data_IF_611232977034
#
_entry.id   IF_611232977034
#
_cell.length_a   1.000
_cell.length_b   1.000
_cell.length_c   1.000
_cell.angle_alpha   90.00
_cell.angle_beta   90.00
_cell.angle_gamma   90.00
#
_symmetry.space_group_name_H-M   'P 1'
#
loop_
_entity.id
_entity.type
_entity.pdbx_description
1 polymer ?
#
# COMPACT_ATOMS: atom_id res chain seq x y z
N UNK A 1 6.17 -18.83 14.66
CA UNK A 1 5.87 -17.45 15.41
C UNK A 1 5.48 -16.33 14.02
N UNK A 2 3.79 -16.63 14.01
CA UNK A 2 3.60 -15.73 12.28
C UNK A 2 4.72 -14.12 12.33
N UNK A 3 4.50 -13.63 11.44
CA UNK A 3 5.18 -12.25 11.37
C UNK A 3 4.20 -11.19 10.05
N UNK A 4 3.66 -10.52 10.15
CA UNK A 4 2.93 -9.52 9.10
C UNK A 4 3.74 -8.28 9.00
N UNK A 5 3.48 -7.08 8.23
CA UNK A 5 3.80 -5.97 8.26
C UNK A 5 2.56 -5.42 8.34
N UNK A 6 2.54 -3.92 8.70
CA UNK A 6 1.24 -2.94 8.66
C UNK A 6 2.15 -1.92 7.98
N UNK A 7 0.81 -1.94 6.55
CA UNK A 7 1.01 -0.47 5.97
C UNK A 7 -0.10 0.05 5.75
N UNK A 8 0.38 1.70 5.73
CA UNK A 8 -0.72 3.01 5.44
C UNK A 8 -0.19 3.57 4.63
N UNK A 9 -1.09 4.35 3.78
CA UNK A 9 -1.13 5.32 2.80
C UNK A 9 -0.85 6.67 3.83
N UNK A 10 0.13 7.43 3.71
CA UNK A 10 0.34 8.74 4.43
C UNK A 10 0.96 9.57 3.81
N UNK A 11 1.19 10.87 4.29
CA UNK A 11 1.37 12.12 3.54
C UNK A 11 0.36 12.55 2.30
N UNK A 12 -0.87 12.33 2.59
CA UNK A 12 -1.88 12.59 1.41
C UNK A 12 -2.59 13.73 1.61
N UNK A 13 -2.03 14.67 2.48
CA UNK A 13 -1.95 16.50 3.03
C UNK A 13 -1.54 16.74 1.48
N UNK A 14 -2.66 18.15 1.13
CA UNK A 14 -1.79 18.58 0.09
C UNK A 14 -2.06 20.31 -0.25
N UNK A 15 -0.94 21.00 -0.17
CA UNK A 15 -1.04 22.60 0.39
C UNK A 15 -2.08 22.48 1.47
N UNK A 16 -2.86 23.55 1.80
CA UNK A 16 -3.66 23.55 3.17
C UNK A 16 -4.43 22.88 3.03
N UNK A 17 -4.94 21.69 2.44
CA UNK A 17 -5.91 20.36 2.38
C UNK A 17 -4.80 19.64 3.70
N UNK A 18 -5.89 18.96 4.15
CA UNK A 18 -5.23 18.43 5.73
C UNK A 18 -6.17 17.07 5.36
N UNK A 19 -5.66 15.77 5.54
CA UNK A 19 -6.39 14.76 5.56
C UNK A 19 -5.77 13.57 6.28
N UNK A 20 -6.22 12.31 7.08
CA UNK A 20 -5.78 11.33 7.50
C UNK A 20 -5.28 11.69 9.06
N UNK A 21 -5.45 11.38 9.98
CA UNK A 21 -4.43 11.82 11.74
C UNK A 21 -2.88 10.85 11.24
N UNK A 22 -2.46 11.22 10.28
CA UNK A 22 -0.97 10.80 9.89
C UNK A 22 -0.20 10.79 11.45
N UNK A 23 0.20 11.82 12.36
CA UNK A 23 0.91 11.28 13.70
C UNK A 23 0.38 10.68 14.50
N UNK A 24 -0.81 10.19 14.77
CA UNK A 24 -1.61 9.38 15.40
C UNK A 24 -1.36 7.81 14.57
N UNK A 25 -1.37 7.80 13.61
CA UNK A 25 -1.34 6.48 12.63
C UNK A 25 0.56 5.98 12.44
N UNK A 26 0.68 6.71 12.60
CA UNK A 26 2.66 6.18 12.24
C UNK A 26 3.37 5.39 13.54
N UNK A 27 2.93 5.52 14.73
CA UNK A 27 3.36 5.04 15.94
C UNK A 27 2.75 3.20 15.42
N UNK A 28 1.85 2.87 15.34
CA UNK A 28 1.12 1.99 15.22
C UNK A 28 1.24 1.42 13.88
N UNK A 29 2.06 1.92 12.48
CA UNK A 29 2.12 0.79 11.67
C UNK A 29 3.78 0.64 11.43
N UNK A 30 4.17 -0.52 10.56
CA UNK A 30 5.92 -0.96 10.09
C UNK A 30 6.10 0.11 9.27
N UNK A 31 5.49 -0.06 8.27
CA UNK A 31 5.80 0.43 6.72
C UNK A 31 4.72 2.01 6.88
N UNK A 32 5.13 3.03 5.81
CA UNK A 32 4.34 3.96 5.66
C UNK A 32 4.75 4.63 4.04
N UNK A 33 3.19 4.42 3.19
CA UNK A 33 3.38 4.62 1.69
C UNK A 33 2.82 6.08 1.78
N UNK A 34 4.10 6.86 1.21
CA UNK A 34 4.09 8.44 0.82
C UNK A 34 3.49 9.04 -0.17
N UNK A 35 2.85 9.39 -0.20
CA UNK A 35 2.21 10.31 -1.75
C UNK A 35 3.44 10.85 -2.43
N UNK A 36 3.74 10.68 -3.65
CA UNK A 36 4.31 11.35 -4.53
C UNK A 36 4.22 12.95 -5.44
N UNK A 37 3.53 13.66 -4.67
CA UNK A 37 2.98 14.66 -5.29
C UNK A 37 2.19 15.16 -6.63
N UNK A 38 1.50 13.45 -7.02
CA UNK A 38 0.76 13.44 -8.20
C UNK A 38 -0.57 12.57 -8.18
N UNK A 39 -1.07 12.46 -7.18
CA UNK A 39 -2.40 11.75 -6.91
C UNK A 39 -2.33 12.80 -5.09
N UNK A 40 -1.51 12.84 -4.72
CA UNK A 40 -1.68 13.59 -3.64
C UNK A 40 -0.04 14.20 -2.74
N UNK A 41 0.15 14.76 -1.91
CA UNK A 41 1.13 15.37 -1.46
C UNK A 41 1.95 16.55 -1.63
N UNK A 42 2.42 17.16 -1.18
CA UNK A 42 3.32 17.76 -1.69
C UNK A 42 4.51 18.32 -1.20
N UNK A 43 6.29 19.06 -2.02
CA UNK A 43 7.27 19.04 -0.98
C UNK A 43 7.31 19.40 0.59
N UNK A 44 6.53 19.76 0.93
CA UNK A 44 6.17 20.03 2.41
C UNK A 44 5.46 18.81 3.52
N UNK A 45 4.57 18.05 2.63
CA UNK A 45 4.13 17.10 3.33
C UNK A 45 4.76 15.91 3.62
N UNK A 46 5.42 15.68 2.64
CA UNK A 46 6.50 14.90 1.52
C UNK A 46 7.73 14.78 2.90
N UNK A 47 8.25 15.90 2.87
CA UNK A 47 9.14 15.75 4.13
C UNK A 47 8.85 15.65 5.58
N UNK A 48 7.83 16.22 5.75
CA UNK A 48 6.92 16.11 7.11
C UNK A 48 6.57 14.79 7.60
N UNK A 49 5.77 13.99 6.10
CA UNK A 49 5.42 12.11 6.34
C UNK A 49 7.29 11.26 6.47
N UNK A 50 8.20 12.08 6.01
CA UNK A 50 9.53 11.33 6.40
C UNK A 50 10.11 11.66 7.59
N UNK A 51 10.13 12.82 7.69
CA UNK A 51 10.58 13.26 9.23
C UNK A 51 9.52 12.28 10.36
N UNK A 52 8.41 12.32 10.25
CA UNK A 52 7.81 11.73 11.36
C UNK A 52 7.78 9.55 11.11
N UNK A 53 8.21 9.30 9.74
CA UNK A 53 8.48 7.92 9.87
C UNK A 53 9.67 7.37 10.47
N UNK A 54 10.82 8.51 10.53
CA UNK A 54 12.31 8.56 10.70
C UNK A 54 12.11 8.47 12.56
N UNK A 55 11.31 9.38 12.49
CA UNK A 55 10.97 9.60 14.48
C UNK A 55 10.52 8.55 15.05
N UNK A 56 9.34 7.57 14.32
CA UNK A 56 9.16 6.42 14.77
C UNK A 56 9.64 5.39 14.58
N UNK A 57 10.77 5.07 13.62
CA UNK A 57 11.47 4.06 12.97
C UNK A 57 10.80 3.38 12.10
N UNK A 58 9.76 3.71 11.44
CA UNK A 58 8.69 3.28 10.11
C UNK A 58 9.30 3.12 9.18
N UNK A 59 9.33 2.15 8.47
CA UNK A 59 9.44 1.85 6.98
C UNK A 59 8.95 2.52 6.00
N UNK A 60 9.67 3.64 5.18
CA UNK A 60 9.45 4.40 4.10
C UNK A 60 9.50 4.02 2.59
N UNK A 61 8.43 3.82 2.23
CA UNK A 61 8.13 3.79 1.11
C UNK A 61 7.02 4.80 0.14
N UNK A 62 7.71 4.43 -1.16
CA UNK A 62 7.14 5.19 -2.34
C UNK A 62 5.62 4.65 -2.81
N UNK A 63 4.95 5.68 -3.13
CA UNK A 63 3.31 5.84 -3.30
C UNK A 63 2.94 6.41 -4.46
N UNK A 64 3.50 6.04 -5.82
CA UNK A 64 3.33 6.30 -6.57
C UNK A 64 2.14 6.24 -7.35
N UNK A 65 1.19 7.50 -8.35
CA UNK A 65 -0.08 7.52 -8.65
C UNK A 65 -0.10 8.17 -9.48
N UNK A 66 -1.43 8.26 -10.28
CA UNK A 66 -1.84 8.64 -11.64
C UNK A 66 -1.32 10.59 -11.54
N UNK A 67 -0.92 11.12 -12.34
CA UNK A 67 -1.32 12.83 -12.34
C UNK A 67 -2.30 13.12 -12.46
N UNK A 68 -3.14 13.15 -11.09
CA UNK A 68 -5.15 13.29 -11.08
C UNK A 68 -5.52 13.53 -9.75
N UNK A 69 -4.52 15.27 -9.48
CA UNK A 69 -4.93 15.42 -8.06
C UNK A 69 -6.36 15.77 -7.95
N UNK A 70 -7.07 15.89 -8.80
CA UNK A 70 -8.82 16.26 -8.41
C UNK A 70 -9.32 14.31 -8.29
N UNK A 71 -8.93 13.85 -8.93
CA UNK A 71 -9.18 12.71 -8.78
C UNK A 71 -8.57 11.82 -7.49
N UNK A 72 -7.71 12.56 -6.85
CA UNK A 72 -7.06 12.20 -6.08
C UNK A 72 -6.46 10.78 -6.57
N UNK A 73 -5.91 10.21 -7.66
CA UNK A 73 -5.67 9.27 -8.29
C UNK A 73 -6.30 7.98 -8.26
N UNK A 74 -7.81 7.93 -7.99
CA UNK A 74 -8.57 6.98 -8.07
C UNK A 74 -9.18 6.82 -10.04
N UNK A 75 -8.96 7.70 -10.44
CA UNK A 75 -9.96 7.29 -12.25
C UNK A 75 -8.60 6.73 -13.00
N UNK A 76 -9.23 5.60 -13.40
CA UNK A 76 -8.27 5.44 -14.39
C UNK A 76 -7.67 6.19 -15.64
N UNK A 77 -6.38 6.08 -16.14
CA UNK A 77 -5.71 6.70 -17.24
C UNK A 77 -5.33 5.92 -18.35
N UNK A 78 -5.78 6.31 -19.14
CA UNK A 78 -5.29 5.33 -21.14
C UNK A 78 -3.61 5.46 -20.61
N UNK A 79 -2.83 4.73 -20.36
CA UNK A 79 -1.30 5.05 -20.29
C UNK A 79 -0.77 4.02 -21.35
N UNK A 80 0.76 4.52 -21.75
CA UNK A 80 1.66 3.34 -22.28
C UNK A 80 2.30 2.96 -21.23
N UNK A 81 2.95 1.45 -21.35
CA UNK A 81 3.66 1.36 -20.66
C UNK A 81 5.21 2.33 -20.39
N UNK A 82 5.60 2.55 -21.08
CA UNK A 82 6.56 3.76 -21.71
C UNK A 82 6.71 5.16 -20.39
N UNK A 83 5.28 5.36 -20.68
CA UNK A 83 4.39 6.86 -19.48
C UNK A 83 4.54 5.88 -18.10
N UNK A 84 3.98 4.81 -17.86
CA UNK A 84 3.80 3.81 -16.40
C UNK A 84 5.55 4.17 -15.89
N UNK A 85 5.93 3.64 -17.02
CA UNK A 85 7.89 3.68 -16.34
C UNK A 85 8.19 4.88 -15.35
N UNK A 86 8.03 6.12 -16.42
CA UNK A 86 8.91 7.41 -16.74
C UNK A 86 7.94 7.98 -15.19
N UNK A 87 6.60 7.72 -15.30
CA UNK A 87 6.03 8.15 -14.06
C UNK A 87 6.41 8.04 -12.88
N UNK A 88 6.63 6.64 -12.24
CA UNK A 88 7.08 6.15 -11.20
C UNK A 88 8.19 6.13 -11.01
N UNK A 89 9.06 6.29 -11.92
CA UNK A 89 10.54 7.07 -12.00
C UNK A 89 10.89 8.39 -10.99
N UNK A 90 9.78 9.01 -11.55
CA UNK A 90 9.59 10.48 -11.44
C UNK A 90 9.39 10.69 -9.87
N UNK A 91 8.34 10.17 -9.96
CA UNK A 91 7.76 10.23 -8.33
C UNK A 91 8.88 9.20 -6.97
N UNK A 92 8.79 8.50 -7.37
CA UNK A 92 10.20 7.43 -6.90
C UNK A 92 11.63 8.72 -6.47
N UNK A 93 12.03 8.77 -7.53
CA UNK A 93 12.87 10.62 -7.42
C UNK A 93 12.37 11.84 -6.44
N UNK A 94 11.57 12.36 -6.64
CA UNK A 94 11.35 13.25 -5.90
C UNK A 94 10.98 12.89 -4.46
N UNK A 95 10.52 11.79 -3.83
CA UNK A 95 10.40 11.37 -2.52
C UNK A 95 11.68 10.92 -2.29
N UNK A 96 12.58 10.57 -2.59
CA UNK A 96 14.24 9.70 -2.62
C UNK A 96 14.69 11.09 -2.18
N UNK A 97 14.31 12.57 -2.86
CA UNK A 97 15.14 13.36 -2.10
C UNK A 97 15.13 14.01 -0.85
N UNK A 98 13.85 13.58 -0.99
CA UNK A 98 13.87 14.08 1.01
C UNK A 98 14.03 12.87 2.03
N UNK A 99 13.91 11.41 1.47
CA UNK A 99 14.25 10.49 2.33
C UNK A 99 16.31 10.47 2.43
N UNK A 100 16.66 10.90 1.47
CA UNK A 100 18.47 10.73 1.38
C UNK A 100 18.44 12.38 2.40
N UNK A 101 17.70 13.58 2.40
CA UNK A 101 17.86 14.58 2.79
C UNK A 101 18.03 15.01 4.72
N UNK A 102 16.96 14.04 4.40
CA UNK A 102 16.95 13.47 6.12
C UNK A 102 17.50 12.69 6.64
N UNK A 103 18.44 11.67 6.17
CA UNK A 103 19.34 10.37 6.38
C UNK A 103 18.92 9.41 6.28
N UNK A 104 17.67 9.11 5.95
CA UNK A 104 16.77 8.08 5.78
C UNK A 104 17.27 7.05 4.81
N UNK A 105 16.40 6.01 4.56
CA UNK A 105 16.30 5.10 3.29
C UNK A 105 15.03 4.49 2.82
N UNK A 106 14.49 4.57 1.49
CA UNK A 106 13.82 3.82 0.60
C UNK A 106 13.54 2.88 0.91
N UNK A 107 12.62 2.13 1.33
CA UNK A 107 12.54 0.33 1.95
C UNK A 107 11.76 -0.14 0.77
N UNK A 108 10.70 0.85 0.13
CA UNK A 108 9.43 -0.52 -0.78
C UNK A 108 8.96 0.77 -1.75
N UNK A 109 8.01 0.21 -2.49
CA UNK A 109 7.29 1.03 -3.65
C UNK A 109 5.73 -0.17 -3.88
N UNK A 110 4.64 0.97 -3.39
CA UNK A 110 3.68 0.68 -3.85
C UNK A 110 2.96 1.67 -4.22
N UNK A 111 2.40 0.90 -5.42
CA UNK A 111 1.70 2.11 -6.47
C UNK A 111 -0.09 2.24 -5.64
N UNK A 112 -0.49 4.01 -5.69
CA UNK A 112 -1.80 4.19 -5.49
C UNK A 112 -2.69 3.86 -6.11
N UNK A 113 -3.61 3.97 -5.72
CA UNK A 113 -5.36 3.89 -6.45
C UNK A 113 -5.20 3.30 -7.61
N UNK A 114 -5.77 3.96 -8.70
CA UNK A 114 -6.00 3.34 -9.80
C UNK A 114 -4.78 2.56 -10.51
N UNK A 115 -3.69 3.42 -10.43
CA UNK A 115 -2.44 2.82 -10.95
C UNK A 115 -1.83 1.05 -9.93
N UNK A 116 -2.00 0.92 -8.85
CA UNK A 116 -2.05 -0.20 -8.90
C UNK A 116 -3.37 -1.42 -9.12
N UNK A 117 -4.63 -0.75 -9.44
CA UNK A 117 -5.76 -1.48 -9.34
C UNK A 117 -5.71 -1.82 -11.33
N UNK A 118 -5.02 -1.25 -11.98
CA UNK A 118 -4.72 -1.25 -13.31
C UNK A 118 -3.53 -2.21 -13.34
N UNK A 119 -2.37 -1.81 -12.82
CA UNK A 119 -1.70 -2.93 -12.55
C UNK A 119 -1.69 -4.30 -11.99
N UNK A 120 -2.19 -4.47 -11.29
CA UNK A 120 -2.39 -5.84 -11.10
C UNK A 120 -3.87 -6.19 -12.10
N UNK A 121 -3.95 -6.18 -12.36
CA UNK A 121 -5.20 -6.60 -14.50
C UNK A 121 -4.21 -6.30 -15.74
N UNK A 122 -3.16 -5.79 -15.57
CA UNK A 122 -2.70 -5.56 -16.97
C UNK A 122 -1.08 -6.26 -16.72
N UNK A 123 -0.44 -7.54 -17.49
CA UNK A 123 0.48 -7.26 -16.91
C UNK A 123 1.72 -6.75 -17.62
N UNK A 124 1.37 -5.79 -18.68
CA UNK A 124 2.42 -4.36 -19.36
C UNK A 124 2.90 -3.68 -19.09
N UNK A 125 1.82 -3.30 -17.76
CA UNK A 125 1.54 -2.19 -17.07
C UNK A 125 2.35 -2.79 -15.24
N UNK A 126 2.19 -3.37 -14.84
CA UNK A 126 2.42 -4.60 -14.06
C UNK A 126 4.47 -4.24 -14.38
N UNK A 127 4.50 -4.83 -15.99
CA UNK A 127 6.13 -5.22 -16.37
C UNK A 127 6.84 -3.52 -15.76
N UNK A 128 5.97 -2.83 -16.61
CA UNK A 128 6.26 -1.11 -16.42
C UNK A 128 6.60 -0.38 -15.34
N UNK A 129 5.89 -1.14 -14.68
CA UNK A 129 6.16 -0.29 -12.85
C UNK A 129 7.16 -0.75 -12.26
N UNK A 130 7.45 -2.46 -12.45
CA UNK A 130 8.65 -3.14 -11.91
C UNK A 130 9.58 -2.71 -12.60
N UNK A 131 9.81 -2.39 -13.41
CA UNK A 131 11.03 -2.20 -14.55
C UNK A 131 11.57 -1.08 -14.17
N UNK A 132 10.62 0.00 -13.62
CA UNK A 132 11.21 1.43 -13.12
C UNK A 132 11.46 1.07 -11.53
N UNK A 133 10.77 0.49 -11.29
CA UNK A 133 11.73 0.30 -9.88
C UNK A 133 12.94 -0.29 -10.28
N UNK A 134 13.20 -1.27 -10.17
CA UNK A 134 14.51 -2.28 -10.59
C UNK A 134 15.74 -1.09 -10.85
N UNK A 135 15.41 -0.28 -12.47
CA UNK A 135 16.37 0.86 -12.54
C UNK A 135 16.54 2.02 -11.88
N UNK A 136 15.20 1.65 -10.73
CA UNK A 136 15.62 3.29 -9.36
C UNK A 136 16.46 2.31 -8.53
N UNK A 137 16.35 1.17 -8.01
CA UNK A 137 17.01 0.72 -6.98
C UNK A 137 16.45 -0.80 -6.32
N UNK A 138 17.22 -1.90 -7.42
CA UNK A 138 17.01 -3.17 -7.25
C UNK A 138 16.92 -4.28 -5.52
N UNK A 139 17.58 -3.35 -4.48
CA UNK A 139 16.92 -3.70 -3.20
C UNK A 139 15.84 -3.28 -2.33
N UNK A 140 14.98 -2.27 -3.23
CA UNK A 140 13.50 -2.03 -2.91
C UNK A 140 12.77 -3.44 -3.02
N UNK A 141 11.45 -3.09 -1.76
CA UNK A 141 10.50 -4.39 -1.84
C UNK A 141 9.07 -4.29 -2.54
N UNK A 142 9.02 -4.77 -3.72
CA UNK A 142 7.65 -4.38 -4.67
C UNK A 142 6.27 -4.85 -3.68
N UNK A 143 5.49 -4.10 -3.08
CA UNK A 143 4.40 -4.29 -2.76
C UNK A 143 2.82 -4.04 -3.79
N UNK A 144 2.20 -5.21 -4.26
CA UNK A 144 1.46 -5.67 -4.80
C UNK A 144 0.19 -6.50 -4.51
N UNK A 145 -0.74 -6.39 -5.05
CA UNK A 145 -1.66 -7.01 -4.78
C UNK A 145 -1.73 -8.83 -4.54
N UNK A 146 -2.25 -9.62 -3.76
CA UNK A 146 -2.05 -10.95 -3.55
C UNK A 146 -2.91 -11.21 -4.97
N UNK A 147 -1.58 -12.15 -5.30
CA UNK A 147 -1.91 -13.26 -6.84
C UNK A 147 -1.56 -12.09 -7.80
N UNK A 148 -1.64 -11.18 -7.97
CA UNK A 148 -1.31 -10.14 -9.08
C UNK A 148 -0.21 -10.14 -9.80
N UNK A 149 -0.10 -9.98 -11.37
CA UNK A 149 0.42 -9.46 -12.04
C UNK A 149 1.96 -8.92 -12.08
N UNK A 150 1.83 -8.15 -10.98
CA UNK A 150 3.06 -7.30 -10.12
C UNK A 150 3.78 -7.58 -9.92
N UNK A 151 3.29 -8.92 -8.45
CA UNK A 151 3.94 -9.65 -8.03
C UNK A 151 4.88 -11.09 -8.83
N UNK A 152 4.17 -11.29 -9.74
CA UNK A 152 5.13 -11.85 -10.71
C UNK A 152 6.34 -11.64 -11.55
N UNK A 153 5.75 -10.22 -11.99
CA UNK A 153 7.05 -9.62 -12.86
C UNK A 153 7.80 -9.09 -12.11
N UNK A 154 7.59 -9.01 -10.99
CA UNK A 154 8.38 -8.18 -9.57
C UNK A 154 9.87 -9.48 -8.99
N UNK A 155 9.33 -10.71 -9.03
CA UNK A 155 9.90 -12.02 -8.99
C UNK A 155 10.54 -12.13 -10.25
N UNK A 156 9.97 -12.41 -11.31
CA UNK A 156 10.53 -12.60 -12.57
C UNK A 156 11.71 -11.55 -12.80
N UNK A 157 11.64 -10.47 -12.24
CA UNK A 157 12.93 -9.65 -12.75
C UNK A 157 14.10 -9.45 -11.03
N UNK A 158 13.96 -10.31 -10.41
CA UNK A 158 14.73 -10.76 -9.17
C UNK A 158 14.34 -9.93 -8.27
N UNK A 159 13.04 -9.16 -7.98
CA UNK A 159 13.16 -7.95 -6.96
C UNK A 159 12.47 -8.86 -6.03
N UNK A 160 12.58 -8.19 -4.33
CA UNK A 160 11.76 -8.76 -3.09
C UNK A 160 10.52 -8.20 -3.08
N UNK A 161 9.51 -8.97 -3.11
CA UNK A 161 8.10 -8.77 -3.41
C UNK A 161 7.42 -9.10 -1.73
N UNK A 162 6.46 -7.96 -1.78
CA UNK A 162 5.49 -8.49 -0.70
C UNK A 162 3.96 -8.52 -1.19
N UNK A 163 3.54 -9.38 -0.70
CA UNK A 163 2.02 -9.44 -0.86
C UNK A 163 1.35 -8.92 0.32
N UNK A 164 0.46 -8.25 -0.83
CA UNK A 164 -0.63 -7.36 -0.02
C UNK A 164 -1.77 -7.99 0.33
N UNK A 165 -2.38 -7.91 1.11
CA UNK A 165 -3.99 -7.98 1.71
C UNK A 165 -4.45 -6.92 2.06
N UNK A 166 -5.76 -6.48 2.25
CA UNK A 166 -7.06 -5.71 2.70
C UNK A 166 -7.65 -5.91 3.81
N UNK A 167 -7.61 -5.52 4.52
CA UNK A 167 -8.77 -5.80 5.85
C UNK A 167 -10.20 -5.53 5.82
N UNK A 168 -10.26 -4.44 4.96
CA UNK A 168 -11.58 -4.04 5.31
C UNK A 168 -11.82 -4.17 3.70
N UNK A 169 -11.64 -4.59 2.88
CA UNK A 169 -11.94 -4.72 1.19
C UNK A 169 -12.72 -6.40 0.87
N UNK A 170 -14.20 -6.29 0.50
CA UNK A 170 -14.09 -7.86 -0.28
C UNK A 170 -13.54 -8.03 -1.25
N UNK A 171 -13.23 -9.26 -1.38
CA UNK A 171 -12.98 -9.93 -2.95
C UNK A 171 -13.72 -10.83 -3.55
N UNK A 172 -13.41 -10.37 -4.81
CA UNK A 172 -13.90 -11.71 -5.95
C UNK A 172 -12.98 -12.96 -5.91
N UNK A 173 -13.62 -14.07 -6.42
CA UNK A 173 -13.13 -15.01 -6.22
C UNK A 173 -11.51 -15.74 -7.22
N UNK A 174 -11.77 -14.36 -7.92
CA UNK A 174 -10.41 -14.41 -8.39
C UNK A 174 -8.72 -13.78 -8.04
N UNK A 175 -9.20 -13.62 -6.53
CA UNK A 175 -8.29 -12.65 -5.46
C UNK A 175 -8.35 -11.16 -5.95
N UNK A 176 -9.25 -11.07 -6.98
CA UNK A 176 -8.92 -9.05 -6.90
C UNK A 176 -10.18 -8.62 -5.93
N UNK A 177 -9.83 -7.37 -5.85
CA UNK A 177 -10.54 -6.35 -5.19
C UNK A 177 -12.20 -6.28 -5.48
N UNK A 178 -13.16 -6.47 -4.65
CA UNK A 178 -14.42 -5.59 -5.13
C UNK A 178 -14.42 -4.58 -5.33
N UNK A 179 -15.12 -3.78 -6.97
CA UNK A 179 -14.86 -2.14 -7.09
C UNK A 179 -15.61 -1.48 -5.92
N UNK A 180 -15.06 0.11 -5.41
CA UNK A 180 -15.57 0.48 -4.44
C UNK A 180 -17.03 0.88 -4.97
N UNK A 181 -17.22 1.01 -6.47
CA UNK A 181 -18.58 1.39 -6.14
C UNK A 181 -19.94 0.29 -6.18
N UNK A 182 -19.66 -0.84 -5.43
CA UNK A 182 -20.54 -1.56 -5.45
C UNK A 182 -21.00 -2.04 -3.91
N UNK A 183 -22.26 -2.50 -3.79
CA UNK A 183 -22.45 -2.58 -2.55
C UNK A 183 -21.26 -3.46 -1.63
N UNK A 184 -21.29 -3.50 -0.27
CA UNK A 184 -20.34 -4.39 0.14
C UNK A 184 -19.10 -4.32 -0.34
N UNK A 185 -18.27 -3.54 -1.04
CA UNK A 185 -17.19 -3.32 -1.54
C UNK A 185 -16.26 -2.98 0.04
N UNK A 186 -16.58 -3.07 1.19
CA UNK A 186 -16.14 -2.36 1.70
C UNK A 186 -16.55 -2.82 3.21
N UNK A 187 -15.91 -3.75 4.15
CA UNK A 187 -16.07 -3.35 5.59
C UNK A 187 -16.17 -2.63 6.57
N UNK A 188 -17.30 -2.82 7.50
CA UNK A 188 -17.30 -1.66 8.27
C UNK A 188 -16.89 -1.66 9.87
N UNK A 189 -17.54 -2.90 10.30
CA UNK A 189 -17.32 -3.81 11.60
C UNK A 189 -15.46 -3.84 11.85
N UNK A 190 -14.96 -3.33 12.85
CA UNK A 190 -13.25 -3.19 13.11
C UNK A 190 -13.38 -4.66 13.67
N UNK A 191 -14.23 -5.23 14.23
CA UNK A 191 -14.14 -6.72 14.65
C UNK A 191 -13.93 -7.63 13.75
N UNK A 192 -14.85 -7.62 13.16
CA UNK A 192 -14.77 -8.20 11.60
C UNK A 192 -13.52 -8.20 11.13
N UNK A 193 -13.12 -7.25 10.14
CA UNK A 193 -11.81 -6.68 9.82
C UNK A 193 -10.44 -7.25 10.60
N UNK A 194 -10.85 -7.07 11.90
CA UNK A 194 -9.14 -7.76 13.05
C UNK A 194 -9.28 -9.06 12.82
N UNK A 195 -10.77 -10.38 13.32
CA UNK A 195 -10.81 -11.59 12.69
C UNK A 195 -10.29 -12.28 11.91
N UNK A 196 -11.00 -10.93 10.69
CA UNK A 196 -10.46 -11.59 9.07
C UNK A 196 -9.19 -11.61 8.47
N UNK A 197 -8.40 -10.92 9.14
CA UNK A 197 -7.05 -10.70 9.18
C UNK A 197 -6.03 -11.44 9.84
N UNK A 198 -6.50 -11.87 10.90
CA UNK A 198 -5.91 -12.89 11.31
C UNK A 198 -5.94 -14.58 11.41
N UNK A 199 -7.59 -14.56 10.68
CA UNK A 199 -7.33 -15.99 9.69
C UNK A 199 -6.50 -16.23 8.64
N UNK A 200 -6.44 -14.56 7.59
CA UNK A 200 -5.92 -14.64 6.09
C UNK A 200 -4.45 -15.15 6.83
N UNK A 201 -3.65 -14.30 8.08
CA UNK A 201 -2.23 -14.70 8.29
C UNK A 201 -2.15 -16.36 8.64
N UNK A 202 -3.12 -16.75 9.20
CA UNK A 202 -3.00 -17.91 9.97
C UNK A 202 -3.37 -19.33 9.22
N UNK A 203 -4.36 -19.00 8.07
CA UNK A 203 -4.96 -19.79 7.25
C UNK A 203 -4.40 -20.07 5.98
N UNK A 204 -3.88 -19.25 5.39
CA UNK A 204 -3.55 -18.29 4.29
C UNK A 204 -4.55 -18.54 2.63
N UNK A 205 -5.58 -17.85 3.45
CA UNK A 205 -6.79 -17.65 2.36
C UNK A 205 -8.17 -16.70 3.23
N UNK A 206 -8.82 -16.49 2.25
CA UNK A 206 -9.94 -15.08 2.40
C UNK A 206 -11.03 -15.53 1.84
N UNK A 207 -12.01 -15.88 2.20
CA UNK A 207 -13.49 -15.77 1.76
C UNK A 207 -14.27 -14.47 1.01
N UNK A 208 -14.48 -14.62 -0.46
CA UNK A 208 -14.66 -14.02 -1.59
C UNK A 208 -15.90 -13.65 -1.11
N UNK A 209 -16.76 -13.01 -1.96
CA UNK A 209 -18.60 -12.13 -1.96
C UNK A 209 -19.20 -13.34 -2.40
N UNK A 210 -18.88 -14.38 -3.37
CA UNK A 210 -19.47 -15.24 -3.52
C UNK A 210 -19.63 -16.55 -2.07
N UNK A 211 -18.82 -16.68 -1.37
CA UNK A 211 -18.43 -17.28 -0.10
C UNK A 211 -17.42 -18.59 -0.65
N UNK A 212 -16.90 -18.15 -1.48
CA UNK A 212 -15.83 -19.49 -2.15
C UNK A 212 -14.67 -19.06 -1.37
N UNK A 213 -13.45 -19.81 -0.96
CA UNK A 213 -12.01 -19.38 -0.74
C UNK A 213 -10.96 -19.24 -1.62
N UNK A 214 -10.80 -18.22 -1.17
CA UNK A 214 -9.26 -17.89 -2.24
C UNK A 214 -8.14 -17.71 -1.76
N UNK A 215 -6.95 -18.72 -1.96
CA UNK A 215 -5.37 -18.66 -1.00
C UNK A 215 -4.78 -17.56 -1.60
N UNK A 216 -4.16 -16.95 -0.50
CA UNK A 216 -3.72 -16.06 -0.58
C UNK A 216 -2.39 -15.91 0.18
N UNK A 217 -1.04 -15.31 0.24
CA UNK A 217 -0.39 -14.81 1.49
C UNK A 217 -0.37 -13.45 1.91
N UNK A 218 -0.40 -12.99 2.68
CA UNK A 218 -0.51 -11.68 3.74
C UNK A 218 1.26 -11.59 3.95
N UNK A 219 1.68 -10.84 3.34
CA UNK A 219 3.21 -10.20 3.91
C UNK A 219 3.01 -8.88 4.59
N UNK A 220 2.06 -8.06 4.09
CA UNK A 220 1.90 -6.83 4.39
C UNK A 220 0.30 -6.52 4.60
N UNK A 221 -0.58 -5.95 5.45
CA UNK A 221 -1.57 -5.68 5.67
C UNK A 221 -1.73 -3.82 5.33
N UNK A 222 -2.79 -3.39 4.60
CA UNK A 222 -3.04 -2.05 3.95
C UNK A 222 -3.87 -1.90 5.28
N UNK A 223 -4.12 -0.46 5.87
CA UNK A 223 -5.25 -0.05 6.32
C UNK A 223 -5.14 1.63 5.52
N UNK A 224 -6.09 1.70 5.14
CA UNK A 224 -6.52 2.93 4.62
C UNK A 224 -6.12 4.43 5.64
N UNK A 225 -5.51 5.73 5.54
CA UNK A 225 -5.26 6.33 6.49
C UNK A 225 -6.65 7.33 6.14
N UNK A 226 -7.11 7.42 5.31
CA UNK A 226 -7.85 8.66 4.24
C UNK A 226 -9.73 8.86 5.11
N UNK A 227 -9.58 7.72 6.02
CA UNK A 227 -10.56 7.03 6.97
C UNK A 227 -10.86 8.36 7.89
N UNK A 228 -12.10 8.33 8.88
CA UNK A 228 -11.98 9.19 10.09
C UNK A 228 -11.93 7.96 10.95
N UNK A 229 -11.94 6.63 10.46
CA UNK A 229 -12.21 5.51 11.61
C UNK A 229 -10.83 4.46 11.42
N UNK A 230 -9.70 5.34 10.35
CA UNK A 230 -8.98 4.42 10.00
C UNK A 230 -7.94 4.40 11.51
N UNK A 231 -7.96 4.97 12.47
CA UNK A 231 -7.18 5.25 13.86
C UNK A 231 -7.51 3.94 14.69
N UNK A 232 -9.43 4.06 14.83
CA UNK A 232 -9.87 3.02 15.40
C UNK A 232 -9.53 1.03 14.65
N UNK A 233 -9.77 1.62 13.38
CA UNK A 233 -9.71 0.11 12.93
C UNK A 233 -7.69 0.06 13.18
N UNK A 234 -6.88 0.85 13.09
CA UNK A 234 -5.84 -0.01 13.74
C UNK A 234 -5.04 -0.68 14.79
N UNK A 235 -5.97 0.51 16.04
CA UNK A 235 -5.84 -0.08 16.90
C UNK A 235 -6.73 -1.09 17.54
N UNK A 236 -7.62 -1.55 16.78
CA UNK A 236 -8.37 -3.01 16.76
C UNK A 236 -7.31 -3.71 16.07
N UNK A 237 -6.77 -3.74 15.08
CA UNK A 237 -5.70 -4.62 14.33
C UNK A 237 -5.09 -4.86 14.99
N UNK A 238 -4.26 -3.88 15.65
CA UNK A 238 -2.87 -4.12 16.71
C UNK A 238 -3.30 -5.14 18.13
N UNK A 239 -3.92 -4.73 18.72
CA UNK A 239 -4.66 -5.79 19.37
C UNK A 239 -4.38 -6.83 18.89
N UNK A 240 -5.85 -7.58 18.09
CA UNK A 240 -5.99 -8.34 17.64
C UNK A 240 -4.79 -9.45 17.20
N UNK A 241 -3.62 -8.85 16.51
CA UNK A 241 -2.36 -9.70 15.81
C UNK A 241 -1.82 -9.79 17.06
N UNK A 242 -1.61 -8.62 18.34
CA UNK A 242 -1.14 -9.40 19.67
C UNK A 242 -1.72 -10.43 20.16
N UNK A 243 -2.63 -10.38 20.43
CA UNK A 243 -3.59 -11.59 21.16
C UNK A 243 -3.83 -13.03 20.31
N UNK A 244 -3.24 -12.80 18.73
CA UNK A 244 -3.15 -13.99 18.23
C UNK A 244 -1.72 -14.16 18.35
N UNK A 245 -1.09 -14.01 18.57
CA UNK A 245 0.70 -14.02 18.77
C UNK A 245 1.19 -14.10 17.41
N UNK A 246 0.74 -12.98 16.83
CA UNK A 246 1.37 -12.70 15.01
C UNK A 246 2.10 -11.16 16.07
N UNK A 247 3.43 -11.14 15.35
CA UNK A 247 4.53 -10.28 15.87
C UNK A 247 4.45 -8.91 14.57
N UNK A 248 3.94 -8.01 14.82
CA UNK A 248 4.62 -6.58 13.73
C UNK A 248 5.82 -6.21 13.29
N UNK A 249 6.40 -6.56 12.17
CA UNK A 249 7.40 -6.28 11.47
C UNK A 249 7.68 -5.23 10.23
N UNK A 250 8.09 -4.65 9.49
CA UNK A 250 8.67 -3.91 8.72
C UNK A 250 9.18 -4.80 7.56
N UNK A 251 8.91 -4.29 6.26
CA UNK A 251 9.23 -4.85 4.98
C UNK A 251 11.05 -5.02 4.99
#
# INVERSE_FOLDING_TARGET
>A
MFKVDLNCDMGEAFGAYRLGPDAEIMPLISSANIACGWHAGDPRVMRQSVQLALQHGVGIGAHPGYPDLLGFGRRNLALSPADMKDYVLYQMGALAAFVRALGGQLRHVKAHGAMYNQAAADPRLARALVEAIAEFDESLVVVGLANSPVLTEAADLGLRTASEVFADRAYLPNGALVPRSEPGAVLHDPAEVAARVVSMIKEGRVQANNGQWVELRADTICVHGDTPEALQHLQALRQALAEAGIEVVGL
#
